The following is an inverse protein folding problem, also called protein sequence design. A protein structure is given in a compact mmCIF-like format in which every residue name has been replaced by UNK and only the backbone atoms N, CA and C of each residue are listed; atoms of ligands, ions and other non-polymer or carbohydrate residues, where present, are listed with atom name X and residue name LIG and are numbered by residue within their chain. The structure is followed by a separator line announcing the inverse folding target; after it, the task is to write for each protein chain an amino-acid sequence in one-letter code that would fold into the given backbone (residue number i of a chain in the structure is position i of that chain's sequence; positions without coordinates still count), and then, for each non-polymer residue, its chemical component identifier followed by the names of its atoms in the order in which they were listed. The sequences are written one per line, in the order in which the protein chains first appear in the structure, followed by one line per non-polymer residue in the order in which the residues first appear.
data_IF_677685047916
#
_entry.id   IF_677685047916
#
_cell.length_a   1.000
_cell.length_b   1.000
_cell.length_c   1.000
_cell.angle_alpha   90.00
_cell.angle_beta   90.00
_cell.angle_gamma   90.00
#
_symmetry.space_group_name_H-M   'P 1'
#
loop_
_entity.id
_entity.type
_entity.pdbx_description
1 polymer ?
#
# COMPACT_ATOMS: atom_id res chain seq x y z
N UNK A 1 18.83 -1.99 11.76
CA UNK A 1 17.98 -2.83 11.27
C UNK A 1 16.99 -2.05 10.39
N UNK A 2 16.75 -2.41 8.93
CA UNK A 2 16.18 -1.68 8.19
C UNK A 2 14.76 -1.95 8.56
N UNK A 3 14.08 -0.71 8.60
CA UNK A 3 12.54 -1.15 9.19
C UNK A 3 11.72 -1.40 7.53
N UNK A 4 11.72 -2.40 8.01
CA UNK A 4 10.76 -3.45 6.67
C UNK A 4 9.23 -2.68 6.91
N UNK A 5 8.57 -2.55 6.43
CA UNK A 5 7.12 -2.06 6.52
C UNK A 5 6.31 -3.25 7.47
N UNK A 6 5.69 -2.99 7.97
CA UNK A 6 5.35 -4.24 8.73
C UNK A 6 4.27 -5.30 7.97
N UNK A 7 3.74 -4.65 6.28
CA UNK A 7 3.37 -5.50 5.80
C UNK A 7 4.25 -6.73 5.45
N UNK A 8 5.42 -6.42 5.40
CA UNK A 8 6.09 -7.67 5.34
C UNK A 8 6.05 -8.75 6.48
N UNK A 9 6.02 -8.49 7.63
CA UNK A 9 5.69 -8.73 8.84
C UNK A 9 4.71 -9.69 9.07
N UNK A 10 3.46 -9.13 8.57
CA UNK A 10 2.34 -9.53 8.90
C UNK A 10 2.07 -10.54 7.88
N UNK A 11 3.01 -10.97 6.46
CA UNK A 11 2.51 -11.28 6.00
C UNK A 11 2.95 -13.46 5.95
N UNK A 12 3.84 -12.86 6.85
CA UNK A 12 4.68 -14.72 7.40
C UNK A 12 3.40 -15.10 8.71
N UNK A 13 2.58 -14.46 8.67
CA UNK A 13 2.24 -14.93 10.17
C UNK A 13 0.25 -15.56 9.68
N UNK A 14 -0.23 -15.65 8.48
CA UNK A 14 -1.29 -16.02 8.98
C UNK A 14 -1.32 -16.95 7.37
N UNK A 15 -2.27 -17.83 7.38
CA UNK A 15 -2.54 -18.78 6.08
C UNK A 15 -3.51 -17.85 5.53
N UNK A 16 -3.06 -17.80 3.95
CA UNK A 16 -4.24 -16.70 2.84
C UNK A 16 -5.00 -17.35 2.99
N UNK A 17 -6.12 -17.35 3.04
CA UNK A 17 -7.27 -17.53 3.01
C UNK A 17 -7.55 -17.74 1.10
N UNK A 18 -8.71 -18.30 0.71
CA UNK A 18 -8.96 -18.11 -1.16
C UNK A 18 -9.15 -16.30 -1.39
N UNK A 19 -10.72 -15.76 -0.54
CA UNK A 19 -10.88 -14.32 -0.67
C UNK A 19 -9.12 -13.17 -0.65
N UNK A 20 -8.77 -13.80 0.54
CA UNK A 20 -7.54 -12.83 0.68
C UNK A 20 -6.38 -12.68 -0.47
N UNK A 21 -6.34 -14.30 -0.84
CA UNK A 21 -5.37 -14.26 -2.56
C UNK A 21 -6.25 -13.49 -2.96
N UNK A 22 -7.32 -13.83 -3.59
CA UNK A 22 -8.45 -13.40 -4.86
C UNK A 22 -8.15 -11.75 -4.75
N UNK A 23 -8.31 -11.19 -3.42
CA UNK A 23 -7.93 -9.30 -3.16
C UNK A 23 -6.64 -9.31 -3.33
N UNK A 24 -5.62 -10.11 -2.97
CA UNK A 24 -4.02 -9.83 -3.18
C UNK A 24 -3.59 -9.94 -4.54
N UNK A 25 -4.55 -10.83 -5.70
CA UNK A 25 -4.28 -10.98 -6.79
C UNK A 25 -5.31 -9.69 -7.85
N UNK A 26 -5.95 -9.13 -6.86
CA UNK A 26 -6.43 -7.91 -7.69
C UNK A 26 -6.07 -6.76 -7.27
N UNK A 27 -4.74 -6.54 -6.29
CA UNK A 27 -4.14 -5.33 -5.62
C UNK A 27 -2.92 -5.11 -6.46
N UNK A 28 -2.44 -6.47 -6.88
CA UNK A 28 -1.30 -6.90 -7.59
C UNK A 28 -1.22 -5.85 -9.39
N UNK A 29 -2.37 -6.60 -9.34
CA UNK A 29 -2.72 -6.65 -11.00
C UNK A 29 -3.32 -4.85 -11.23
N UNK A 30 -3.69 -4.52 -10.29
CA UNK A 30 -4.04 -2.80 -10.64
C UNK A 30 -2.61 -1.66 -10.16
N UNK A 31 -1.77 -2.21 -9.39
CA UNK A 31 -0.08 -2.12 -9.26
C UNK A 31 0.18 -2.08 -10.52
N UNK A 32 0.37 -3.22 -11.61
CA UNK A 32 0.65 -3.54 -12.92
C UNK A 32 0.38 -2.43 -13.88
N UNK A 33 -1.03 -2.06 -14.07
CA UNK A 33 -1.86 -1.14 -14.82
C UNK A 33 -1.57 0.51 -14.85
N UNK A 34 -1.13 0.42 -13.35
CA UNK A 34 -0.58 1.50 -12.86
C UNK A 34 0.62 1.85 -13.77
N UNK A 35 1.65 1.12 -13.53
CA UNK A 35 3.08 1.04 -13.71
C UNK A 35 3.16 1.20 -14.96
N UNK A 36 2.13 0.15 -16.14
CA UNK A 36 2.27 0.11 -17.30
C UNK A 36 1.94 1.35 -17.88
N UNK A 37 0.76 2.51 -17.40
CA UNK A 37 1.00 3.53 -18.01
C UNK A 37 1.85 4.17 -18.19
N UNK A 38 1.91 4.52 -19.77
CA UNK A 38 2.18 5.56 -20.43
C UNK A 38 3.77 4.51 -20.78
N UNK A 39 4.33 3.47 -20.79
CA UNK A 39 5.47 2.97 -21.07
C UNK A 39 4.91 1.38 -20.89
N UNK A 40 4.21 0.80 -21.78
CA UNK A 40 4.14 -0.82 -21.12
C UNK A 40 5.25 -1.76 -21.44
N UNK A 41 5.88 -1.82 -22.26
CA UNK A 41 7.37 -2.37 -21.90
C UNK A 41 8.37 -2.07 -20.95
N UNK A 42 8.57 -3.46 -20.10
CA UNK A 42 9.40 -3.86 -18.95
C UNK A 42 10.57 -4.18 -19.26
N UNK A 43 11.16 -3.69 -20.19
CA UNK A 43 12.40 -3.42 -20.60
C UNK A 43 13.35 -2.03 -20.02
N UNK A 44 12.15 -1.51 -20.79
CA UNK A 44 12.56 0.57 -20.39
C UNK A 44 11.17 0.61 -19.20
N UNK A 45 10.72 -0.10 -18.54
CA UNK A 45 9.95 0.38 -17.27
C UNK A 45 10.71 -0.48 -16.11
N UNK A 46 11.20 0.31 -15.55
CA UNK A 46 12.22 -0.90 -14.08
C UNK A 46 10.70 -0.73 -12.67
N UNK A 47 9.60 -0.07 -12.90
CA UNK A 47 8.25 0.12 -11.84
C UNK A 47 8.22 -0.69 -12.31
N UNK A 48 7.65 -1.08 -13.73
CA UNK A 48 6.42 -2.07 -14.40
C UNK A 48 7.06 -3.63 -13.76
N UNK A 49 8.37 -3.47 -14.49
CA UNK A 49 9.03 -5.01 -14.26
C UNK A 49 9.05 -5.82 -12.40
N UNK A 50 9.20 -4.66 -11.71
CA UNK A 50 9.59 -4.76 -9.99
C UNK A 50 7.76 -4.66 -10.01
N UNK A 51 6.73 -4.59 -10.25
CA UNK A 51 5.21 -4.40 -10.30
C UNK A 51 5.14 -6.23 -10.76
N UNK A 52 5.56 -6.71 -12.05
CA UNK A 52 5.32 -7.85 -12.41
C UNK A 52 6.53 -9.13 -11.34
N UNK A 53 7.56 -8.88 -11.08
CA UNK A 53 7.97 -9.71 -10.37
C UNK A 53 7.91 -9.73 -9.00
N UNK A 54 7.14 -9.28 -8.59
CA UNK A 54 6.34 -9.48 -7.04
C UNK A 54 5.01 -9.94 -7.52
N UNK A 55 4.31 -9.93 -8.77
CA UNK A 55 2.82 -10.77 -8.82
C UNK A 55 3.33 -11.97 -9.13
N UNK A 56 4.29 -12.48 -10.14
CA UNK A 56 5.23 -13.62 -9.92
C UNK A 56 5.61 -14.43 -8.67
N UNK A 57 6.07 -13.68 -7.38
CA UNK A 57 6.49 -13.94 -6.42
C UNK A 57 4.71 -14.39 -6.03
N UNK A 58 4.32 -13.69 -5.68
CA UNK A 58 2.68 -13.95 -5.74
C UNK A 58 1.70 -15.33 -6.15
N UNK A 59 2.50 -15.59 -7.57
CA UNK A 59 1.96 -16.77 -8.41
C UNK A 59 0.67 -16.17 -8.91
N UNK A 60 0.35 -14.94 -8.95
CA UNK A 60 -0.65 -14.52 -10.13
C UNK A 60 -0.23 -15.17 -11.82
N UNK A 61 -1.43 -15.72 -11.88
CA UNK A 61 -0.85 -16.40 -13.51
C UNK A 61 -0.39 -15.69 -14.38
N UNK A 62 0.59 -15.98 -15.58
CA UNK A 62 0.91 -15.28 -16.15
C UNK A 62 0.63 -14.29 -17.35
N UNK A 63 -1.09 -15.16 -17.86
CA UNK A 63 -2.02 -14.34 -18.78
C UNK A 63 -2.83 -13.54 -18.12
N UNK A 64 -2.96 -13.21 -16.69
CA UNK A 64 -3.26 -12.33 -16.16
C UNK A 64 -2.63 -10.86 -15.96
N UNK A 65 -1.50 -11.62 -15.65
CA UNK A 65 -0.59 -10.47 -15.39
C UNK A 65 0.15 -9.44 -16.65
N UNK A 66 -0.13 -10.76 -18.04
CA UNK A 66 -0.15 -10.35 -19.53
C UNK A 66 -1.11 -8.84 -20.45
N UNK A 67 -2.27 -9.65 -19.20
CA UNK A 67 -3.59 -8.85 -19.90
C UNK A 67 -4.05 -7.69 -19.17
N UNK A 68 -3.16 -7.43 -17.54
CA UNK A 68 -3.39 -6.27 -16.83
C UNK A 68 -2.23 -4.83 -17.92
N UNK A 69 -1.26 -6.17 -18.09
CA UNK A 69 -0.14 -5.06 -18.61
C UNK A 69 -1.31 -4.33 -19.98
N UNK A 70 -1.51 -4.70 -20.88
CA UNK A 70 -2.39 -4.49 -22.30
C UNK A 70 -3.31 -3.37 -22.03
N UNK A 71 -3.95 -4.12 -20.57
CA UNK A 71 -5.59 -3.40 -20.21
C UNK A 71 -4.63 -1.81 -19.56
N UNK A 72 -3.34 -1.79 -19.34
CA UNK A 72 -3.16 -0.12 -19.21
C UNK A 72 -3.61 0.87 -19.44
N UNK A 73 -4.01 1.26 -20.16
CA UNK A 73 -4.87 2.39 -20.77
C UNK A 73 -6.38 2.80 -20.98
N UNK A 74 -6.96 1.10 -20.12
CA UNK A 74 -8.60 1.04 -20.61
C UNK A 74 -9.36 1.91 -19.12
N UNK A 75 -8.73 1.77 -17.98
CA UNK A 75 -8.82 2.88 -16.95
C UNK A 75 -8.29 3.76 -16.25
N UNK A 76 -8.91 4.82 -16.44
CA UNK A 76 -8.26 6.11 -15.31
C UNK A 76 -7.92 5.76 -13.99
N UNK A 77 -6.85 4.63 -13.75
CA UNK A 77 -6.54 4.25 -12.76
C UNK A 77 -5.69 5.63 -11.79
N UNK A 78 -5.81 6.00 -10.66
CA UNK A 78 -4.82 7.16 -10.43
C UNK A 78 -4.21 6.40 -8.94
N UNK A 79 -3.24 6.87 -8.88
CA UNK A 79 -2.02 6.63 -7.33
C UNK A 79 -2.64 7.70 -6.38
N UNK A 80 -2.73 7.34 -5.17
CA UNK A 80 -3.27 8.15 -3.88
C UNK A 80 -2.04 8.41 -2.94
N UNK A 81 -1.79 9.25 -2.63
CA UNK A 81 -0.44 9.21 -0.78
C UNK A 81 -1.83 9.96 0.03
N UNK A 82 -1.93 9.30 0.97
CA UNK A 82 -2.84 9.34 2.33
C UNK A 82 -2.20 9.73 3.36
N UNK A 83 -2.04 10.52 4.06
CA UNK A 83 -1.39 10.79 5.60
C UNK A 83 -2.08 10.71 6.66
N UNK A 84 -1.79 9.83 8.05
CA UNK A 84 -2.58 10.31 8.62
C UNK A 84 -1.76 9.98 10.25
N UNK A 85 -2.42 10.03 11.66
CA UNK A 85 -2.28 9.93 12.73
C UNK A 85 -2.33 8.72 12.77
N UNK A 86 -1.56 7.95 13.90
CA UNK A 86 -2.13 6.87 14.16
C UNK A 86 -2.34 6.94 16.36
N UNK A 87 -2.22 5.64 16.63
CA UNK A 87 -1.97 5.53 18.16
C UNK A 87 -1.06 6.21 18.63
N UNK A 88 -1.03 7.23 19.38
CA UNK A 88 0.10 7.90 20.59
C UNK A 88 0.69 8.99 19.38
N UNK A 89 -0.03 9.44 18.32
CA UNK A 89 0.26 10.21 17.14
C UNK A 89 1.50 9.56 16.27
N UNK A 90 1.16 8.13 16.18
CA UNK A 90 2.35 7.51 15.22
C UNK A 90 2.15 7.53 13.51
N UNK A 91 2.95 8.15 13.24
CA UNK A 91 3.01 8.65 11.54
C UNK A 91 2.89 7.71 10.61
N UNK A 92 1.68 7.73 9.70
CA UNK A 92 1.78 6.70 8.64
C UNK A 92 0.86 7.52 7.10
N UNK A 93 1.89 6.65 6.31
CA UNK A 93 1.42 7.13 4.89
C UNK A 93 0.73 5.91 4.72
N UNK A 94 -0.42 5.93 3.75
CA UNK A 94 -0.78 4.80 2.93
C UNK A 94 -1.21 5.21 1.74
N UNK A 95 -0.76 4.65 0.72
CA UNK A 95 -0.39 4.63 -0.69
C UNK A 95 -1.72 3.30 -1.30
N UNK A 96 -2.33 4.02 -2.44
CA UNK A 96 -4.15 3.75 -2.70
C UNK A 96 -3.64 3.98 -4.33
N UNK A 97 -4.22 2.68 -5.27
CA UNK A 97 -4.65 2.89 -6.24
C UNK A 97 -6.13 2.67 -6.29
N UNK A 98 -6.80 3.93 -7.23
CA UNK A 98 -8.19 3.60 -7.41
C UNK A 98 -8.79 4.20 -8.95
N UNK A 99 -9.76 3.78 -9.34
CA UNK A 99 -10.50 4.75 -10.41
C UNK A 99 -11.57 6.15 -9.50
N UNK A 100 -11.17 6.12 -8.19
CA UNK A 100 -12.19 7.22 -7.88
C UNK A 100 -11.83 8.05 -6.69
N UNK A 101 -10.67 8.74 -6.57
CA UNK A 101 -10.31 9.14 -5.33
C UNK A 101 -10.85 9.59 -4.51
N UNK A 102 -11.82 10.59 -4.49
CA UNK A 102 -13.04 10.89 -3.84
C UNK A 102 -13.50 10.05 -3.00
N UNK A 103 -13.66 8.61 -3.64
CA UNK A 103 -14.51 7.52 -2.39
C UNK A 103 -13.18 7.29 -1.89
N UNK A 104 -12.40 6.51 -2.72
CA UNK A 104 -11.28 5.93 -1.71
C UNK A 104 -10.94 6.86 -0.39
N UNK A 105 -10.53 7.91 -0.43
CA UNK A 105 -10.11 8.88 0.68
C UNK A 105 -11.55 8.99 1.58
N UNK A 106 -12.59 8.85 1.28
CA UNK A 106 -13.24 9.17 2.00
C UNK A 106 -13.81 7.13 2.95
N UNK A 107 -13.64 6.83 2.23
CA UNK A 107 -13.74 5.29 2.76
C UNK A 107 -12.63 4.85 3.50
N UNK A 108 -11.54 5.48 3.18
CA UNK A 108 -10.34 5.67 4.04
C UNK A 108 -10.50 6.47 5.09
N UNK A 109 -10.47 7.85 5.65
CA UNK A 109 -11.23 8.44 6.43
C UNK A 109 -11.88 8.12 7.06
N UNK A 110 -12.98 7.23 7.03
CA UNK A 110 -13.85 6.22 7.41
C UNK A 110 -13.56 5.28 8.54
N UNK A 111 -12.44 4.60 7.71
CA UNK A 111 -11.70 3.63 8.77
C UNK A 111 -10.97 4.14 9.71
N UNK A 112 -9.90 5.20 9.66
CA UNK A 112 -9.72 5.71 10.12
C UNK A 112 -10.18 6.56 11.63
N UNK A 113 -11.42 7.53 11.15
CA UNK A 113 -12.58 7.32 12.37
C UNK A 113 -12.69 6.62 13.17
N UNK A 114 -13.10 5.16 12.70
CA UNK A 114 -13.61 4.31 12.89
C UNK A 114 -12.64 3.52 14.27
N UNK A 115 -10.87 3.32 13.86
CA UNK A 115 -10.41 3.08 14.46
C UNK A 115 -9.53 3.68 15.45
N UNK A 116 -10.32 5.31 16.02
CA UNK A 116 -9.55 6.25 16.65
C UNK A 116 -8.58 6.73 16.10
N UNK A 117 -8.15 6.80 14.46
CA UNK A 117 -6.57 7.54 13.90
C UNK A 117 -7.39 8.75 13.61
N UNK A 118 -6.53 9.55 13.22
CA UNK A 118 -6.70 10.74 12.56
C UNK A 118 -6.54 10.97 10.71
N UNK A 119 -7.33 11.52 10.22
CA UNK A 119 -6.57 12.18 8.67
C UNK A 119 -5.69 13.08 9.03
N UNK A 120 -4.91 13.14 8.46
CA UNK A 120 -3.35 14.48 8.21
C UNK A 120 -3.87 14.79 6.80
N UNK A 121 -3.93 16.42 7.04
CA UNK A 121 -3.62 17.14 5.71
C UNK A 121 -1.87 16.82 4.96
N UNK A 122 -2.04 16.96 3.42
CA UNK A 122 -0.88 16.56 3.23
C UNK A 122 0.38 17.59 3.52
N UNK A 123 1.18 16.54 3.63
CA UNK A 123 2.69 17.31 4.27
C UNK A 123 2.46 17.23 5.66
N UNK A 124 1.82 17.00 6.86
CA UNK A 124 1.56 16.70 7.81
C UNK A 124 2.83 15.85 8.23
N UNK A 125 2.75 14.63 7.86
CA UNK A 125 3.51 13.22 8.04
C UNK A 125 4.36 13.27 7.15
N UNK A 126 4.55 13.47 5.75
CA UNK A 126 5.25 12.99 4.60
C UNK A 126 6.80 13.66 4.96
N UNK A 127 7.00 14.66 6.03
CA UNK A 127 7.88 15.35 6.24
C UNK A 127 9.15 14.19 7.31
N UNK A 128 8.42 13.55 7.81
CA UNK A 128 9.08 12.60 8.91
C UNK A 128 9.84 11.42 7.95
N UNK A 129 9.44 10.85 6.95
CA UNK A 129 9.81 9.86 6.00
C UNK A 129 10.57 10.46 5.10
N UNK A 130 11.62 9.21 4.19
CA UNK A 130 12.39 9.56 3.04
C UNK A 130 11.72 8.23 1.83
N UNK A 131 12.34 8.86 0.65
CA UNK A 131 11.73 7.98 -0.37
C UNK A 131 13.00 6.97 -0.24
N UNK A 132 12.70 6.23 -0.34
CA UNK A 132 14.29 4.96 -0.52
C UNK A 132 14.51 4.68 -1.94
N UNK A 133 15.35 4.81 -2.33
CA UNK A 133 15.49 5.01 -3.65
C UNK A 133 16.07 3.09 -4.10
N UNK A 134 16.43 2.32 -3.08
CA UNK A 134 16.36 0.84 -3.32
C UNK A 134 14.95 -0.20 -3.53
N UNK A 135 14.08 0.69 -2.48
CA UNK A 135 12.83 -0.22 -1.77
C UNK A 135 11.52 0.50 -3.02
N UNK A 136 11.96 1.60 -3.56
CA UNK A 136 10.51 1.73 -4.30
C UNK A 136 9.35 2.37 -3.00
N UNK A 137 9.91 2.60 -1.57
CA UNK A 137 8.33 2.98 -0.63
C UNK A 137 9.63 4.25 0.45
N UNK A 138 8.50 4.29 1.10
CA UNK A 138 8.87 5.27 2.60
C UNK A 138 9.87 4.78 3.84
N UNK A 139 10.65 5.46 3.74
CA UNK A 139 11.30 4.56 4.77
C UNK A 139 11.49 5.72 6.12
N UNK A 140 11.03 5.93 7.40
CA UNK A 140 11.03 6.74 8.68
C UNK A 140 12.32 7.27 8.85
N UNK A 141 12.68 8.36 8.79
CA UNK A 141 13.72 9.13 9.85
C UNK A 141 13.45 9.05 11.18
N UNK A 142 12.94 9.35 11.73
CA UNK A 142 12.42 9.09 13.00
C UNK A 142 11.06 8.24 13.57
N UNK A 143 11.98 7.22 14.34
CA UNK A 143 11.21 5.90 14.72
C UNK A 143 10.45 6.81 16.14
N UNK A 144 9.46 6.00 16.21
CA UNK A 144 8.60 6.42 17.55
C UNK A 144 8.59 4.84 18.13
N UNK A 145 8.52 4.91 19.51
CA UNK A 145 8.27 3.34 20.39
C UNK A 145 6.99 3.46 20.65
N UNK A 146 6.49 2.23 20.90
CA UNK A 146 4.61 2.02 21.11
C UNK A 146 5.13 2.03 22.41
N UNK A 147 4.26 1.48 23.59
CA UNK A 147 3.93 0.68 24.19
C UNK A 147 2.99 -0.71 23.48
N UNK A 148 2.94 -1.51 24.40
CA UNK A 148 2.02 -2.81 24.08
C UNK A 148 0.79 -2.58 23.39
N UNK A 149 -0.38 -1.77 24.18
CA UNK A 149 -1.20 -1.43 23.85
C UNK A 149 -1.59 -0.74 22.86
N UNK A 150 -0.80 0.61 22.43
CA UNK A 150 -0.88 1.25 21.34
C UNK A 150 -0.20 0.33 19.57
N UNK A 151 0.98 -0.29 20.23
CA UNK A 151 1.26 -1.26 19.27
C UNK A 151 0.60 -2.17 18.76
N UNK A 152 -0.76 -2.93 19.18
CA UNK A 152 -1.87 -3.68 19.56
C UNK A 152 -2.56 -3.23 18.29
N UNK A 153 -3.03 -1.59 18.84
CA UNK A 153 -4.13 -0.71 18.22
C UNK A 153 -3.95 -0.35 16.41
N UNK A 154 -2.05 -0.43 16.74
CA UNK A 154 -1.43 -0.03 15.30
C UNK A 154 -1.91 -1.20 14.22
N UNK A 155 -1.71 -2.23 14.79
CA UNK A 155 -1.34 -3.63 13.64
C UNK A 155 -3.17 -3.72 13.86
N UNK A 156 -4.09 -3.44 14.33
CA UNK A 156 -5.58 -3.68 14.00
C UNK A 156 -6.29 -2.64 13.43
N UNK A 157 -4.73 -0.93 13.00
CA UNK A 157 -5.47 -0.25 12.23
C UNK A 157 -5.04 -0.36 10.75
N UNK A 158 -3.61 -1.10 11.02
CA UNK A 158 -3.30 -1.37 9.41
C UNK A 158 -3.77 -2.73 8.70
N UNK A 159 -3.91 -3.80 9.48
CA UNK A 159 -5.03 -4.48 8.91
C UNK A 159 -6.28 -4.55 8.35
N UNK A 160 -6.58 -3.09 9.34
CA UNK A 160 -8.56 -2.91 8.65
C UNK A 160 -7.96 -1.64 7.37
N UNK A 161 -7.24 -1.14 7.01
CA UNK A 161 -6.68 -0.73 6.00
C UNK A 161 -6.14 -1.37 5.17
N UNK A 162 -5.67 -2.55 5.38
CA UNK A 162 -5.36 -3.79 4.05
C UNK A 162 -6.61 -4.31 3.80
N UNK A 163 -7.60 -4.27 4.45
CA UNK A 163 -8.76 -4.83 3.76
C UNK A 163 -9.54 -4.41 2.75
N UNK A 164 -9.13 -2.92 2.86
CA UNK A 164 -9.34 -2.37 1.24
C UNK A 164 -9.15 -2.42 0.32
N UNK A 165 -9.83 -2.35 -0.98
CA UNK A 165 -9.51 -2.75 -1.72
C UNK A 165 -8.21 -2.00 -2.66
N UNK A 166 -8.26 -1.10 -2.58
CA UNK A 166 -7.62 0.01 -3.40
C UNK A 166 -6.30 0.38 -2.46
N UNK A 167 -6.08 0.26 -1.32
CA UNK A 167 -4.91 -0.01 -0.23
C UNK A 167 -4.16 -0.96 -1.23
N UNK A 168 -2.63 0.07 -1.12
CA UNK A 168 -1.23 -0.96 -1.65
C UNK A 168 -0.33 -1.38 -0.42
N UNK A 169 0.40 -0.21 -0.02
CA UNK A 169 1.06 -0.35 0.90
C UNK A 169 0.73 0.95 2.16
N UNK A 170 1.02 0.29 3.42
CA UNK A 170 0.98 1.42 4.42
C UNK A 170 2.45 1.18 5.00
N UNK A 171 3.05 2.42 4.79
CA UNK A 171 4.46 3.00 5.77
C UNK A 171 3.86 3.46 7.25
N UNK A 172 5.10 3.07 8.38
CA UNK A 172 4.40 3.84 9.70
C UNK A 172 5.96 3.98 10.45
N UNK A 173 5.95 5.14 11.06
CA UNK A 173 7.56 5.11 11.96
C UNK A 173 7.10 4.25 13.31
N UNK A 174 6.29 3.38 13.63
CA UNK A 174 6.46 2.71 14.89
C UNK A 174 6.37 1.44 14.84
#
# INVERSE_FOLDING_TARGET
MSGHSKWKQIKHKKEITDKKRSQNFSKLLKAIKVAAKGNPNPEFNPRLRSAIDKAKEFQVPQDNIERAVEQSGEKDLEEVTIEAYGPSGSALIIEAVTDNTNRTINEIKNILKNMGAKFAEPGSVRWSFELSARDAGWTPKFKQELNESDSEKLNQLIEALEEHDDVQKIYTNA
#
